data_IF_732122581647
#
_entry.id   IF_732122581647
#
_cell.length_a   1.000
_cell.length_b   1.000
_cell.length_c   1.000
_cell.angle_alpha   90.00
_cell.angle_beta   90.00
_cell.angle_gamma   90.00
#
_symmetry.space_group_name_H-M   'P 1'
#
loop_
_entity.id
_entity.type
_entity.pdbx_description
1 polymer ?
#
# COMPACT_ATOMS: atom_id res chain seq x y z
N UNK A 1 -0.11 21.39 24.90
CA UNK A 1 0.84 20.53 25.40
C UNK A 1 0.57 19.31 25.40
N UNK A 2 1.94 18.43 24.60
CA UNK A 2 1.73 16.68 24.86
C UNK A 2 1.54 16.29 26.47
N UNK A 3 0.31 15.37 25.98
CA UNK A 3 0.48 14.85 27.82
C UNK A 3 1.77 13.47 27.84
N UNK A 4 1.92 14.21 29.12
CA UNK A 4 3.07 12.94 29.49
C UNK A 4 2.80 11.78 29.91
N UNK A 5 3.38 10.60 29.39
CA UNK A 5 3.09 9.48 29.39
C UNK A 5 2.96 8.89 30.80
N UNK A 6 3.14 9.37 32.10
CA UNK A 6 2.51 8.97 33.16
C UNK A 6 0.87 9.67 33.14
N UNK A 7 0.43 10.65 32.62
CA UNK A 7 -0.98 10.89 32.14
C UNK A 7 -1.51 10.09 31.29
N UNK A 8 -0.87 9.89 30.16
CA UNK A 8 -1.66 8.62 29.61
C UNK A 8 -1.62 7.18 30.08
N UNK A 9 -0.56 6.36 31.29
CA UNK A 9 -0.80 5.47 31.81
C UNK A 9 -1.74 5.49 32.93
N UNK A 10 -2.45 6.89 33.43
CA UNK A 10 -3.12 6.45 34.37
C UNK A 10 -4.38 6.60 33.59
N UNK A 11 -4.67 6.84 32.24
CA UNK A 11 -5.71 7.47 31.45
C UNK A 11 -5.96 5.65 31.24
N UNK A 12 -4.91 4.60 30.90
CA UNK A 12 -5.11 3.10 30.44
C UNK A 12 -5.69 2.20 31.63
N UNK A 13 -5.93 2.20 33.20
CA UNK A 13 -5.67 2.39 34.22
C UNK A 13 -7.52 2.80 34.38
N UNK A 14 -8.03 4.08 33.98
CA UNK A 14 -9.83 3.82 33.87
C UNK A 14 -9.93 3.26 32.90
N UNK A 15 -9.50 2.84 31.37
CA UNK A 15 -9.80 2.47 30.07
C UNK A 15 -9.95 0.68 30.34
N UNK A 16 -8.95 0.56 31.08
CA UNK A 16 -9.11 -0.82 30.83
C UNK A 16 -9.41 -1.80 32.82
N UNK A 17 -10.18 -2.31 32.88
CA UNK A 17 -10.78 -3.20 34.53
C UNK A 17 -9.66 -3.74 34.86
N UNK A 18 -9.26 -3.40 35.69
CA UNK A 18 -8.27 -4.50 36.27
C UNK A 18 -6.66 -4.01 35.93
N UNK A 19 -6.60 -3.57 34.59
CA UNK A 19 -4.86 -3.36 34.31
C UNK A 19 -4.09 -2.63 35.63
N UNK A 20 -2.94 -3.54 35.94
CA UNK A 20 -2.13 -3.41 36.91
C UNK A 20 -0.86 -2.80 36.30
N UNK A 21 -0.51 -1.20 36.31
CA UNK A 21 0.53 -1.04 35.33
C UNK A 21 1.76 -0.48 36.34
N UNK A 22 2.58 -1.79 35.56
CA UNK A 22 3.66 -1.33 36.48
C UNK A 22 5.11 -0.40 36.16
N UNK A 23 4.97 -0.30 34.68
CA UNK A 23 5.75 0.92 33.83
C UNK A 23 5.47 1.61 32.65
N UNK A 24 5.85 2.78 32.14
CA UNK A 24 5.38 3.24 31.68
C UNK A 24 6.45 3.94 30.12
N UNK A 25 6.39 3.94 29.15
CA UNK A 25 7.22 4.61 28.14
C UNK A 25 6.62 5.03 26.92
N UNK A 26 7.43 6.54 26.73
CA UNK A 26 6.90 7.29 25.33
C UNK A 26 7.33 6.42 24.28
N UNK A 27 6.15 6.60 23.13
CA UNK A 27 6.26 5.85 21.62
C UNK A 27 5.93 6.93 20.72
N UNK A 28 6.49 7.03 19.97
CA UNK A 28 6.41 7.99 18.52
C UNK A 28 7.18 9.48 18.71
N UNK A 29 7.12 10.11 17.80
CA UNK A 29 7.98 11.47 17.76
C UNK A 29 7.69 12.38 18.83
N UNK A 30 7.27 12.11 19.38
CA UNK A 30 6.90 13.17 20.76
C UNK A 30 5.75 14.35 20.33
N UNK A 31 6.33 15.38 20.69
CA UNK A 31 5.18 16.49 20.45
C UNK A 31 5.01 17.16 19.08
N UNK A 32 3.48 17.03 18.79
CA UNK A 32 3.30 17.32 17.27
C UNK A 32 2.58 16.06 16.26
N UNK A 33 2.23 15.09 16.97
CA UNK A 33 2.02 14.12 16.34
C UNK A 33 0.60 14.06 16.70
N UNK A 34 -0.39 13.25 15.58
CA UNK A 34 -1.77 13.48 15.28
C UNK A 34 -2.50 12.83 16.64
N UNK A 35 -1.66 11.82 17.49
CA UNK A 35 -1.54 11.33 19.14
C UNK A 35 -0.63 11.62 20.24
N UNK A 36 -1.79 11.64 21.30
CA UNK A 36 -0.62 11.41 22.35
C UNK A 36 -0.54 10.25 22.78
N UNK A 37 0.30 9.39 22.57
CA UNK A 37 1.01 7.89 22.93
C UNK A 37 2.01 7.38 24.27
N UNK A 38 1.40 6.29 24.13
CA UNK A 38 2.58 5.71 25.32
C UNK A 38 2.12 4.56 25.45
N UNK A 39 3.32 3.50 25.61
CA UNK A 39 3.36 2.05 26.32
C UNK A 39 3.16 1.67 27.96
N UNK A 40 2.49 0.76 27.49
CA UNK A 40 2.05 0.81 29.38
C UNK A 40 2.34 -0.85 29.32
N UNK A 41 3.10 -1.43 30.41
CA UNK A 41 3.67 -2.84 30.85
C UNK A 41 2.74 -2.68 32.02
N UNK A 42 1.55 -3.97 32.00
CA UNK A 42 1.47 -5.21 33.00
C UNK A 42 2.01 -6.03 33.74
N UNK A 43 1.52 -5.99 35.18
CA UNK A 43 2.80 -7.27 35.96
C UNK A 43 2.61 -8.16 35.32
N UNK A 44 2.15 -8.53 34.70
CA UNK A 44 1.99 -9.78 34.04
C UNK A 44 2.54 -10.05 32.75
N UNK A 45 3.53 -8.74 32.52
CA UNK A 45 4.70 -8.17 31.55
C UNK A 45 3.89 -7.94 29.96
N UNK A 46 2.41 -8.20 30.28
CA UNK A 46 1.79 -7.81 28.91
C UNK A 46 2.10 -6.52 28.80
N UNK A 47 1.72 -5.81 26.88
CA UNK A 47 2.28 -4.56 26.89
C UNK A 47 0.55 -4.17 26.26
N UNK A 48 0.72 -2.60 26.70
CA UNK A 48 -0.77 -2.01 25.81
C UNK A 48 -0.04 -0.48 25.12
N UNK A 49 -1.19 0.11 24.28
CA UNK A 49 -0.92 1.47 23.83
C UNK A 49 -2.05 2.05 24.17
N UNK A 50 -1.67 3.19 24.91
CA UNK A 50 -3.03 4.24 25.10
C UNK A 50 -2.50 5.38 23.41
N UNK A 51 -3.54 5.73 23.03
CA UNK A 51 -3.71 7.04 21.93
C UNK A 51 -4.57 7.64 22.56
N UNK A 52 -4.69 9.20 22.57
CA UNK A 52 -5.18 10.01 22.34
C UNK A 52 -5.12 10.96 20.85
N UNK A 53 -6.34 11.20 20.58
CA UNK A 53 -6.42 12.11 19.38
C UNK A 53 -6.21 13.62 19.90
N UNK A 54 -5.22 14.17 19.15
CA UNK A 54 -4.93 15.54 18.98
C UNK A 54 -5.35 16.57 18.57
N UNK A 55 -6.61 15.87 17.36
CA UNK A 55 -7.08 17.11 16.40
C UNK A 55 -8.27 16.36 16.04
N UNK A 56 -9.08 16.91 15.50
CA UNK A 56 -10.41 16.65 15.17
C UNK A 56 -10.22 15.52 13.69
N UNK A 57 -9.34 16.01 13.24
CA UNK A 57 -8.73 14.69 12.13
C UNK A 57 -8.76 13.53 12.69
N UNK A 58 -7.57 13.39 13.36
CA UNK A 58 -7.11 12.24 14.24
C UNK A 58 -8.42 11.59 14.89
N UNK A 59 -9.30 12.40 15.97
CA UNK A 59 -10.68 11.50 16.70
C UNK A 59 -11.23 10.95 15.79
N UNK A 60 -12.09 11.62 14.20
CA UNK A 60 -12.75 10.79 13.42
C UNK A 60 -11.52 9.98 12.73
N UNK A 61 -10.16 9.86 12.45
CA UNK A 61 -9.92 9.12 12.04
C UNK A 61 -9.79 7.18 13.22
N UNK A 62 -9.21 7.93 14.08
CA UNK A 62 -9.51 6.55 15.36
C UNK A 62 -11.00 5.96 15.54
N UNK A 63 -12.06 6.89 15.25
CA UNK A 63 -13.23 6.54 14.95
C UNK A 63 -13.57 5.28 13.85
N UNK A 64 -13.46 5.84 13.18
CA UNK A 64 -13.13 4.67 11.65
C UNK A 64 -12.83 3.49 11.99
N UNK A 65 -11.00 3.69 12.52
CA UNK A 65 -10.50 2.30 13.21
C UNK A 65 -11.05 1.85 13.66
N UNK A 66 -11.79 2.29 14.84
CA UNK A 66 -12.36 1.70 15.98
C UNK A 66 -13.31 0.14 15.17
N UNK A 67 -14.40 1.28 13.92
CA UNK A 67 -15.15 0.49 13.58
C UNK A 67 -14.40 -0.51 12.77
N UNK A 68 -14.21 -0.46 11.87
CA UNK A 68 -12.64 -1.44 11.23
C UNK A 68 -12.51 -2.57 12.05
N UNK A 69 -11.64 -2.15 13.12
CA UNK A 69 -11.42 -3.50 14.01
C UNK A 69 -11.98 -4.34 14.45
N UNK A 70 -13.32 -3.63 15.26
CA UNK A 70 -14.91 -4.15 15.44
C UNK A 70 -15.02 -5.24 14.06
N UNK A 71 -14.71 -4.59 12.89
CA UNK A 71 -15.39 -5.76 12.03
C UNK A 71 -14.85 -6.71 12.11
N UNK A 72 -13.06 -6.66 12.02
CA UNK A 72 -12.27 -7.83 12.13
C UNK A 72 -12.54 -8.50 13.28
N UNK A 73 -13.64 -9.91 13.10
CA UNK A 73 -13.89 -10.46 14.18
C UNK A 73 -12.41 -11.15 14.74
N UNK A 74 -12.38 -11.83 15.78
CA UNK A 74 -11.48 -13.16 16.17
C UNK A 74 -10.71 -14.33 15.13
N UNK A 75 -12.33 -14.71 14.58
CA UNK A 75 -12.30 -15.74 13.69
C UNK A 75 -11.52 -15.30 11.82
N UNK A 76 -12.02 -13.74 11.67
CA UNK A 76 -10.60 -13.09 10.92
C UNK A 76 -10.00 -13.40 10.92
N UNK A 77 -8.83 -12.37 12.55
CA UNK A 77 -8.09 -12.42 12.49
C UNK A 77 -7.10 -13.60 12.74
N UNK A 78 -7.70 -14.59 12.97
CA UNK A 78 -7.05 -16.08 13.21
C UNK A 78 -6.39 -16.84 11.20
N UNK A 79 -7.02 -15.56 10.66
CA UNK A 79 -6.66 -16.02 9.20
C UNK A 79 -5.46 -14.69 8.93
N UNK A 80 -5.06 -14.35 9.36
CA UNK A 80 -3.82 -13.48 8.77
C UNK A 80 -2.47 -13.91 9.29
N UNK A 81 -2.15 -13.12 8.78
CA UNK A 81 -0.36 -14.00 9.29
C UNK A 81 0.38 -13.00 9.89
N UNK A 82 -0.18 -11.76 10.10
CA UNK A 82 -0.01 -10.93 11.34
C UNK A 82 -0.84 -10.60 12.27
N UNK A 83 -0.64 -9.68 13.32
CA UNK A 83 -1.47 -9.22 14.24
C UNK A 83 -2.24 -7.88 13.91
N UNK A 84 -3.39 -7.85 14.43
CA UNK A 84 -4.18 -6.08 14.26
C UNK A 84 -4.41 -5.61 15.16
N UNK A 85 -4.54 -4.57 15.36
CA UNK A 85 -4.74 -3.72 16.88
C UNK A 85 -6.03 -4.50 17.62
N UNK A 86 -6.26 -4.70 18.56
CA UNK A 86 -7.32 -5.61 19.29
C UNK A 86 -7.55 -4.01 20.54
N UNK A 87 -9.02 -3.87 20.68
CA UNK A 87 -9.38 -2.81 21.48
C UNK A 87 -9.27 -3.06 22.96
N UNK A 88 -8.64 -2.66 23.88
CA UNK A 88 -8.48 -3.51 25.17
C UNK A 88 -9.51 -2.46 25.96
N UNK A 89 -10.05 -1.33 25.52
CA UNK A 89 -10.60 -0.78 26.55
C UNK A 89 -10.78 1.57 25.97
N UNK A 90 -11.45 2.24 26.44
CA UNK A 90 -11.36 3.45 26.67
C UNK A 90 -12.05 4.43 27.79
N UNK A 91 -11.55 5.44 27.38
CA UNK A 91 -11.84 6.65 29.05
C UNK A 91 -12.09 7.68 27.98
N UNK A 92 -13.64 8.44 28.76
CA UNK A 92 -13.35 9.74 28.23
C UNK A 92 -11.84 10.53 28.77
N UNK A 93 -11.92 11.58 28.07
CA UNK A 93 -10.86 12.77 28.28
C UNK A 93 -10.98 14.13 27.76
N UNK A 94 -11.44 15.08 28.59
CA UNK A 94 -11.69 16.51 28.43
C UNK A 94 -12.72 16.31 27.32
N UNK A 95 -12.39 16.49 25.91
CA UNK A 95 -13.87 16.81 25.08
C UNK A 95 -13.66 15.79 24.41
N UNK A 96 -12.66 14.52 24.25
CA UNK A 96 -12.15 13.55 23.61
C UNK A 96 -12.05 12.24 24.11
N UNK A 97 -11.42 11.39 23.82
CA UNK A 97 -11.42 10.04 24.45
C UNK A 97 -10.00 9.26 24.27
N UNK A 98 -9.78 8.64 24.87
CA UNK A 98 -8.18 7.48 25.11
C UNK A 98 -8.75 6.14 24.57
N UNK A 99 -8.55 5.77 23.57
CA UNK A 99 -8.63 4.09 23.25
C UNK A 99 -6.87 3.29 23.64
N UNK A 100 -7.15 1.92 24.35
CA UNK A 100 -6.65 1.46 24.25
C UNK A 100 -6.14 0.41 23.85
N UNK A 101 -5.04 0.01 23.39
CA UNK A 101 -4.95 -1.35 22.42
C UNK A 101 -3.75 -1.87 23.26
N UNK A 102 -4.17 -3.58 22.53
CA UNK A 102 -2.89 -4.32 22.96
C UNK A 102 -1.66 -4.19 21.81
N UNK A 103 -0.57 -4.12 22.82
CA UNK A 103 0.81 -3.43 21.66
C UNK A 103 1.10 -4.72 20.89
N UNK A 104 1.28 -4.51 19.54
CA UNK A 104 2.14 -5.21 18.68
C UNK A 104 3.43 -4.97 18.46
N UNK A 105 4.50 -6.02 18.67
CA UNK A 105 5.60 -5.86 18.80
C UNK A 105 6.40 -5.65 17.60
N UNK A 106 7.01 -4.73 17.35
CA UNK A 106 8.10 -4.90 15.93
C UNK A 106 7.79 -3.03 15.92
N UNK A 107 8.83 -2.98 14.93
CA UNK A 107 9.22 -1.51 14.37
C UNK A 107 8.79 -1.09 13.23
N UNK A 108 7.91 -0.01 12.88
CA UNK A 108 7.60 -0.07 11.19
C UNK A 108 8.29 0.40 10.46
N UNK A 109 8.00 -0.18 8.99
CA UNK A 109 9.29 -0.53 7.89
C UNK A 109 9.39 0.90 7.56
N UNK A 110 10.43 0.94 7.38
CA UNK A 110 10.96 2.15 6.26
C UNK A 110 11.21 1.82 5.15
N UNK A 111 10.38 2.39 3.71
CA UNK A 111 10.73 1.70 2.56
C UNK A 111 12.00 1.93 1.84
N UNK A 112 12.94 3.39 2.70
CA UNK A 112 14.12 3.30 2.29
C UNK A 112 15.11 2.08 2.40
N UNK A 113 15.10 1.72 4.06
CA UNK A 113 15.67 0.83 3.99
C UNK A 113 15.33 -0.65 3.92
N UNK A 114 14.09 -1.41 3.40
CA UNK A 114 13.67 -2.84 2.27
C UNK A 114 14.93 -2.63 1.47
N UNK A 115 15.22 -3.74 1.62
CA UNK A 115 16.01 -4.42 0.36
C UNK A 115 15.26 -5.95 -0.16
N UNK A 116 15.26 -6.01 -1.75
CA UNK A 116 14.60 -7.37 -2.50
C UNK A 116 15.05 -8.24 -1.62
N UNK A 117 16.31 -8.73 -0.90
CA UNK A 117 17.05 -9.45 -0.80
C UNK A 117 16.52 -10.36 0.91
N UNK A 118 15.68 -9.48 1.40
CA UNK A 118 15.47 -9.41 2.99
C UNK A 118 13.90 -10.08 2.81
N UNK A 119 13.99 -11.17 3.24
CA UNK A 119 11.94 -12.03 3.85
C UNK A 119 11.39 -11.09 3.73
N UNK A 120 11.48 -9.91 4.82
CA UNK A 120 10.38 -8.64 5.19
C UNK A 120 9.76 -8.50 3.52
N UNK A 121 9.83 -8.37 2.41
CA UNK A 121 9.46 -8.15 1.59
C UNK A 121 8.80 -9.24 0.51
N UNK A 122 9.18 -10.36 1.15
CA UNK A 122 8.17 -11.49 0.94
C UNK A 122 6.66 -11.28 1.72
N UNK A 123 7.25 -11.11 3.32
CA UNK A 123 6.45 -11.25 3.98
C UNK A 123 5.40 -9.58 4.11
N UNK A 124 5.89 -8.92 3.44
CA UNK A 124 4.72 -7.63 2.75
C UNK A 124 3.91 -8.26 1.89
N UNK A 125 4.70 -8.72 0.85
CA UNK A 125 3.19 -9.61 -0.23
C UNK A 125 2.27 -10.19 0.33
N UNK A 126 2.59 -10.90 1.53
CA UNK A 126 1.76 -12.05 1.83
C UNK A 126 0.72 -11.42 2.64
N UNK A 127 1.35 -10.33 3.58
CA UNK A 127 0.50 -9.69 4.37
C UNK A 127 -0.60 -9.29 3.19
N UNK A 128 -0.42 -8.57 2.65
CA UNK A 128 -1.05 -7.80 1.53
C UNK A 128 -2.23 -8.69 1.10
N UNK A 129 -1.41 -9.87 0.49
CA UNK A 129 -2.58 -10.74 -0.36
C UNK A 129 -3.58 -11.39 1.31
N UNK A 130 -3.02 -11.66 1.94
CA UNK A 130 -3.86 -12.00 2.95
C UNK A 130 -4.97 -11.24 3.36
N UNK A 131 -4.94 -9.54 3.38
CA UNK A 131 -6.07 -8.89 3.86
C UNK A 131 -6.95 -9.10 2.01
N UNK A 132 -6.35 -8.84 0.99
CA UNK A 132 -7.30 -9.34 0.20
C UNK A 132 -7.80 -10.30 -0.18
N UNK A 133 -7.72 -11.58 0.59
CA UNK A 133 -8.08 -12.87 0.76
C UNK A 133 -9.12 -12.72 1.76
N UNK A 134 -10.03 -12.15 2.27
CA UNK A 134 -10.33 -11.83 3.10
C UNK A 134 -11.83 -11.53 2.53
N UNK A 135 -12.97 -12.46 3.48
CA UNK A 135 -14.41 -12.59 2.78
C UNK A 135 -14.77 -11.29 2.42
N UNK A 136 -15.59 -10.50 1.22
CA UNK A 136 -16.21 -9.58 1.54
C UNK A 136 -17.20 -9.51 2.36
N UNK A 137 -17.72 -10.02 3.26
CA UNK A 137 -18.77 -10.23 3.65
C UNK A 137 -18.57 -9.44 4.88
N UNK A 138 -17.26 -9.95 5.21
CA UNK A 138 -16.83 -9.28 6.27
C UNK A 138 -16.83 -7.24 6.40
N UNK A 139 -17.01 -7.06 4.93
CA UNK A 139 -17.43 -6.15 4.86
C UNK A 139 -18.62 -5.35 4.62
N UNK A 140 -19.28 -5.92 4.49
CA UNK A 140 -20.93 -5.67 3.98
C UNK A 140 -21.72 -6.11 4.55
N UNK A 141 -21.30 -6.88 5.69
CA UNK A 141 -22.08 -7.49 7.14
C UNK A 141 -21.69 -6.34 8.05
N UNK A 142 -20.53 -5.65 8.29
CA UNK A 142 -20.18 -4.17 9.30
C UNK A 142 -20.76 -3.51 8.40
N UNK A 143 -21.47 -2.87 7.87
CA UNK A 143 -21.67 -1.64 7.16
C UNK A 143 -20.71 -0.74 6.59
N UNK A 144 -19.53 -1.59 6.33
CA UNK A 144 -18.04 -0.68 5.52
C UNK A 144 -18.55 -0.61 3.93
N UNK A 145 -17.46 0.23 3.83
CA UNK A 145 -17.87 1.07 2.44
C UNK A 145 -17.80 -0.29 1.10
N UNK A 146 -18.13 -0.33 -0.14
CA UNK A 146 -18.34 -1.16 -1.01
C UNK A 146 -18.17 -0.10 -2.02
N UNK A 147 -17.04 -0.44 -2.62
CA UNK A 147 -16.57 0.63 -3.93
C UNK A 147 -16.46 -0.93 -5.50
N UNK A 148 -17.16 -0.74 -6.46
CA UNK A 148 -16.99 -1.48 -7.57
C UNK A 148 -16.30 -1.01 -8.38
N UNK A 149 -15.71 -1.80 -9.51
CA UNK A 149 -14.79 -1.10 -10.40
C UNK A 149 -15.08 -0.11 -10.93
N UNK A 150 -16.23 0.22 -11.48
CA UNK A 150 -16.87 1.36 -11.77
C UNK A 150 -16.47 2.93 -10.44
N UNK A 151 -16.87 2.70 -9.58
CA UNK A 151 -16.93 3.14 -8.23
C UNK A 151 -15.50 3.95 -8.66
N UNK A 152 -14.39 3.31 -8.61
CA UNK A 152 -13.39 3.48 -8.59
C UNK A 152 -12.33 3.92 -9.83
N UNK A 153 -12.95 3.84 -11.22
CA UNK A 153 -13.04 4.82 -12.32
C UNK A 153 -13.42 5.78 -11.81
N UNK A 154 -14.77 6.23 -11.37
CA UNK A 154 -15.16 7.02 -11.39
C UNK A 154 -14.59 8.39 -10.58
N UNK A 155 -14.26 7.95 -9.04
CA UNK A 155 -13.71 8.47 -8.23
C UNK A 155 -11.70 8.81 -8.55
N UNK A 156 -11.44 8.11 -9.64
CA UNK A 156 -9.79 8.46 -10.46
C UNK A 156 -10.17 9.71 -11.35
N UNK A 157 -11.26 9.18 -12.04
CA UNK A 157 -11.86 10.48 -13.04
C UNK A 157 -12.25 11.82 -12.48
N UNK A 158 -12.82 11.79 -11.32
CA UNK A 158 -13.34 13.02 -10.32
C UNK A 158 -12.30 13.63 -10.03
N UNK A 159 -11.30 12.50 -9.15
CA UNK A 159 -9.46 13.56 -8.77
C UNK A 159 -8.88 13.68 -10.43
N UNK A 160 -8.45 13.35 -11.10
CA UNK A 160 -7.85 14.05 -12.33
C UNK A 160 -8.51 15.59 -12.97
N UNK A 161 -9.98 15.19 -12.94
CA UNK A 161 -10.77 16.57 -13.83
C UNK A 161 -10.90 17.45 -12.34
N UNK A 162 -10.61 17.26 -11.35
CA UNK A 162 -10.66 18.23 -9.97
C UNK A 162 -9.40 19.09 -10.36
N UNK A 163 -8.07 18.24 -10.08
CA UNK A 163 -6.63 18.42 -10.46
C UNK A 163 -6.49 19.15 -11.62
N UNK A 164 -6.86 19.01 -12.68
CA UNK A 164 -6.95 19.92 -13.83
C UNK A 164 -7.55 21.16 -13.91
N UNK A 165 -8.89 21.48 -13.36
CA UNK A 165 -9.42 21.97 -12.64
C UNK A 165 -8.11 23.72 -12.13
N UNK A 166 -7.26 22.79 -11.55
CA UNK A 166 -6.56 24.44 -10.93
C UNK A 166 -5.57 24.54 -11.61
N UNK A 167 -5.16 24.15 -12.91
CA UNK A 167 -4.30 24.43 -13.91
C UNK A 167 -2.76 24.46 -13.52
N UNK A 168 -2.58 23.74 -12.40
CA UNK A 168 -1.58 23.54 -11.99
C UNK A 168 -0.59 22.10 -12.38
N UNK A 169 -1.41 21.37 -13.29
CA UNK A 169 -1.26 19.79 -13.48
C UNK A 169 -0.63 20.13 -14.92
N UNK A 170 0.33 19.55 -15.12
CA UNK A 170 1.36 19.97 -16.64
C UNK A 170 0.73 18.78 -17.36
N UNK A 171 0.50 19.09 -18.89
CA UNK A 171 -0.72 18.59 -19.96
C UNK A 171 -0.25 17.31 -20.25
N UNK A 172 1.05 16.93 -19.99
CA UNK A 172 1.42 15.51 -20.92
C UNK A 172 0.91 14.78 -19.61
N UNK A 173 0.72 15.18 -18.37
CA UNK A 173 0.08 14.12 -17.08
C UNK A 173 -1.59 13.86 -17.35
N UNK A 174 -2.40 15.57 -17.48
CA UNK A 174 -3.20 15.33 -17.85
C UNK A 174 -3.81 14.02 -19.18
N UNK A 175 -2.82 14.17 -20.47
CA UNK A 175 -2.98 13.58 -21.30
C UNK A 175 -2.94 11.62 -21.02
N UNK A 176 -1.86 11.68 -20.37
CA UNK A 176 -1.52 10.35 -20.18
C UNK A 176 -2.41 9.90 -19.00
N UNK A 177 -2.96 10.50 -17.53
CA UNK A 177 -3.79 9.93 -16.77
C UNK A 177 -5.75 9.97 -17.57
N UNK A 178 -5.73 10.94 -18.93
CA UNK A 178 -7.06 10.42 -19.85
C UNK A 178 -6.82 9.29 -20.60
N UNK A 179 -5.73 8.95 -21.14
CA UNK A 179 -5.53 7.59 -21.52
C UNK A 179 -5.85 6.60 -20.63
N UNK A 180 -5.66 6.48 -19.81
CA UNK A 180 -5.46 5.92 -18.30
C UNK A 180 -6.56 5.37 -18.01
N UNK A 181 -7.45 6.37 -18.18
CA UNK A 181 -8.81 6.64 -17.45
C UNK A 181 -9.88 6.27 -18.36
N UNK A 182 -9.77 6.32 -19.80
CA UNK A 182 -10.53 5.74 -21.05
C UNK A 182 -10.61 4.53 -20.98
N UNK A 183 -8.81 3.73 -20.92
CA UNK A 183 -9.04 2.19 -20.83
C UNK A 183 -9.74 1.24 -20.40
N UNK A 184 -10.94 0.91 -21.09
CA UNK A 184 -11.81 -0.29 -19.92
C UNK A 184 -11.21 -1.59 -19.70
N UNK A 185 -10.35 -1.63 -20.13
CA UNK A 185 -9.42 -3.01 -19.95
C UNK A 185 -8.79 -3.07 -18.74
N UNK A 186 -8.15 -1.43 -18.12
CA UNK A 186 -7.56 -1.23 -16.94
C UNK A 186 -8.85 -1.42 -16.09
N UNK A 187 -9.59 -1.23 -15.92
CA UNK A 187 -10.87 -1.35 -14.55
C UNK A 187 -11.47 -2.51 -15.08
N UNK A 188 -10.87 -3.27 -15.36
CA UNK A 188 -11.72 -4.83 -15.54
C UNK A 188 -10.85 -5.81 -14.33
N UNK A 189 -11.32 -5.67 -12.98
CA UNK A 189 -10.76 -6.49 -11.75
C UNK A 189 -12.10 -6.35 -10.92
N UNK A 190 -11.85 -7.63 -10.35
CA UNK A 190 -12.67 -8.13 -9.03
C UNK A 190 -12.48 -7.20 -7.86
N UNK A 191 -13.38 -6.65 -7.35
CA UNK A 191 -13.39 -5.55 -5.93
C UNK A 191 -12.83 -6.89 -4.75
N UNK A 192 -11.96 -6.74 -3.78
CA UNK A 192 -12.04 -7.34 -2.95
C UNK A 192 -11.64 -6.42 -1.80
N UNK A 193 -11.89 -6.84 -0.34
CA UNK A 193 -11.30 -6.23 0.74
C UNK A 193 -9.99 -5.48 0.68
N UNK A 194 -9.79 -4.41 1.15
CA UNK A 194 -8.26 -3.33 0.92
C UNK A 194 -8.10 -3.05 2.16
N UNK A 195 -7.26 -2.63 2.85
CA UNK A 195 -7.06 -2.19 4.07
C UNK A 195 -6.90 -0.20 3.38
N UNK A 196 -7.20 0.14 2.26
CA UNK A 196 -7.39 1.10 2.04
C UNK A 196 -6.62 2.43 1.80
N UNK A 197 -5.66 2.10 2.90
CA UNK A 197 -4.71 3.35 3.39
C UNK A 197 -3.23 2.87 3.79
N UNK A 198 -3.11 1.79 3.18
CA UNK A 198 -1.50 1.30 3.09
C UNK A 198 0.01 1.90 2.66
N UNK A 199 0.45 2.02 3.62
CA UNK A 199 1.97 2.50 3.19
C UNK A 199 2.91 1.60 3.79
N UNK A 200 4.33 2.27 3.85
CA UNK A 200 5.02 1.07 4.36
C UNK A 200 5.17 1.23 5.80
N UNK A 201 4.79 2.52 6.19
CA UNK A 201 4.85 2.35 7.82
C UNK A 201 3.04 2.06 8.57
N UNK A 202 2.66 1.43 7.63
CA UNK A 202 1.49 0.35 8.11
C UNK A 202 2.00 -0.82 8.62
N UNK A 203 3.04 -1.44 8.31
CA UNK A 203 3.51 -2.46 8.42
C UNK A 203 4.43 -2.21 9.96
N UNK A 204 4.22 -3.36 10.55
CA UNK A 204 5.38 -3.78 11.69
C UNK A 204 6.41 -4.89 10.98
N UNK A 205 7.30 -4.93 11.73
CA UNK A 205 8.68 -5.34 11.53
C UNK A 205 9.20 -6.13 12.56
N UNK A 206 9.52 -7.34 12.66
CA UNK A 206 10.45 -7.74 13.75
C UNK A 206 10.77 -9.02 13.25
N UNK A 207 12.21 -9.13 12.81
CA UNK A 207 13.10 -10.23 12.74
C UNK A 207 13.13 -10.19 11.10
N UNK A 208 12.71 -10.73 10.48
CA UNK A 208 12.36 -11.52 8.74
C UNK A 208 11.15 -11.73 8.40
N UNK A 209 10.00 -10.69 9.31
CA UNK A 209 8.85 -10.70 8.99
C UNK A 209 7.49 -9.60 9.85
N UNK A 210 6.30 -9.63 8.90
CA UNK A 210 5.66 -8.49 9.43
C UNK A 210 4.95 -9.24 10.42
N UNK A 211 4.79 -8.77 11.60
CA UNK A 211 4.18 -9.10 12.87
C UNK A 211 2.97 -8.18 13.16
N UNK A 212 2.67 -7.25 12.61
CA UNK A 212 1.30 -6.67 12.30
C UNK A 212 1.46 -5.55 11.35
N UNK A 213 -0.30 -5.65 11.05
CA UNK A 213 -0.53 -4.42 10.38
C UNK A 213 -1.83 -3.11 11.13
N UNK A 214 -1.40 -1.92 10.66
CA UNK A 214 -1.93 -0.68 11.62
C UNK A 214 -2.47 0.05 10.71
N UNK A 215 -3.41 0.92 11.00
CA UNK A 215 -4.15 2.13 10.07
C UNK A 215 -5.09 1.88 9.14
N UNK A 216 -6.30 0.77 10.33
CA UNK A 216 -7.66 0.08 9.55
C UNK A 216 -8.86 1.14 9.11
N UNK A 217 -8.32 2.47 9.19
CA UNK A 217 -9.34 3.85 9.21
C UNK A 217 -10.32 3.72 7.68
N UNK A 218 -9.66 2.57 7.04
CA UNK A 218 -9.83 3.03 5.07
C UNK A 218 -10.05 1.89 4.72
N UNK A 219 -10.62 0.71 5.93
CA UNK A 219 -11.01 -0.97 5.61
C UNK A 219 -12.64 -0.41 4.44
N UNK A 220 -12.14 -1.29 3.20
CA UNK A 220 -13.29 -1.65 2.68
C UNK A 220 -13.52 -2.03 1.45
N UNK A 221 -14.11 -2.85 0.57
CA UNK A 221 -14.37 -3.52 -0.31
C UNK A 221 -13.51 -2.78 -1.91
N UNK A 222 -12.67 -2.51 -2.42
CA UNK A 222 -12.37 -1.83 -3.14
C UNK A 222 -11.46 -2.27 -4.22
N UNK A 223 -10.65 -1.43 -5.24
CA UNK A 223 -9.53 -1.80 -5.77
C UNK A 223 -8.32 -2.52 -4.97
N UNK A 224 -7.51 -3.54 -5.26
CA UNK A 224 -6.44 -4.01 -4.68
C UNK A 224 -5.16 -3.14 -5.00
N UNK A 225 -5.63 -2.54 -6.26
CA UNK A 225 -4.26 -1.94 -6.23
C UNK A 225 -4.06 -0.54 -5.26
N UNK A 226 -5.15 -0.18 -4.49
CA UNK A 226 -5.63 0.89 -3.91
C UNK A 226 -4.30 0.35 -2.51
N UNK A 227 -3.88 -0.92 -2.02
CA UNK A 227 -3.14 -0.91 -0.96
C UNK A 227 -1.25 -0.86 -2.13
N UNK A 228 -1.59 -1.33 -3.11
CA UNK A 228 0.28 -1.26 -3.78
C UNK A 228 0.32 -0.09 -4.57
N UNK A 229 -0.03 1.40 -4.60
CA UNK A 229 0.35 2.22 -5.25
C UNK A 229 1.75 2.84 -4.90
N UNK A 230 2.19 2.48 -3.38
CA UNK A 230 3.08 3.24 -2.60
C UNK A 230 4.55 2.32 -3.05
N UNK A 231 4.32 1.32 -3.80
CA UNK A 231 5.47 0.54 -4.70
C UNK A 231 6.22 1.29 -5.69
N UNK A 232 5.35 1.92 -6.58
CA UNK A 232 6.09 3.14 -7.61
C UNK A 232 6.55 3.62 -6.89
N UNK A 233 7.37 3.94 -5.31
CA UNK A 233 8.66 4.60 -5.14
C UNK A 233 9.64 3.81 -4.46
N UNK A 234 9.56 2.32 -4.55
CA UNK A 234 10.23 1.73 -4.14
C UNK A 234 11.62 1.89 -4.42
N UNK A 235 12.67 1.86 -3.53
CA UNK A 235 13.97 2.26 -3.50
C UNK A 235 14.26 1.27 -5.20
N UNK A 236 14.12 0.31 -5.72
CA UNK A 236 14.57 -0.94 -6.54
C UNK A 236 13.39 -1.27 -6.66
N UNK A 237 13.22 -1.37 -8.15
CA UNK A 237 12.37 -2.31 -9.34
C UNK A 237 12.67 -3.54 -8.62
N UNK A 238 13.39 -4.00 -7.93
CA UNK A 238 13.51 -5.78 -7.60
C UNK A 238 13.01 -5.72 -6.69
N UNK A 239 12.85 -4.61 -5.82
CA UNK A 239 11.91 -4.76 -4.46
C UNK A 239 10.52 -5.47 -4.89
N UNK A 240 10.03 -4.00 -5.65
CA UNK A 240 8.95 -3.88 -5.93
C UNK A 240 8.19 -5.44 -6.41
N UNK A 241 9.37 -5.58 -7.27
CA UNK A 241 8.46 -7.02 -7.95
C UNK A 241 8.91 -8.08 -7.27
N UNK A 242 9.35 -8.28 -6.26
CA UNK A 242 9.53 -8.84 -5.03
C UNK A 242 8.38 -9.07 -4.32
N UNK A 243 7.74 -8.10 -3.92
CA UNK A 243 6.73 -7.75 -3.09
C UNK A 243 5.45 -8.25 -3.93
N UNK A 244 5.60 -7.75 -5.41
CA UNK A 244 4.36 -8.21 -5.94
C UNK A 244 4.35 -9.85 -6.50
N UNK A 245 5.81 -10.01 -6.43
CA UNK A 245 5.67 -11.77 -6.71
C UNK A 245 5.16 -12.49 -5.79
N UNK A 246 5.35 -12.05 -4.35
CA UNK A 246 4.66 -12.56 -3.38
C UNK A 246 3.54 -12.62 -2.97
N UNK A 247 2.83 -11.35 -3.65
CA UNK A 247 1.83 -10.79 -3.51
C UNK A 247 0.65 -12.16 -4.42
N UNK A 248 1.25 -11.77 -5.56
CA UNK A 248 0.36 -13.10 -6.27
C UNK A 248 0.63 -14.41 -6.11
N UNK A 249 1.50 -14.65 -5.46
CA UNK A 249 1.88 -16.34 -5.05
C UNK A 249 0.65 -16.51 -3.71
N UNK A 250 0.60 -14.95 -2.68
CA UNK A 250 -0.07 -15.46 -1.70
C UNK A 250 -2.14 -15.56 -2.04
N UNK A 251 -2.51 -14.90 -3.39
CA UNK A 251 -3.79 -14.94 -3.59
C UNK A 251 -4.52 -15.99 -4.34
N UNK A 252 -5.45 -16.56 -3.42
CA UNK A 252 -6.45 -17.40 -3.97
C UNK A 252 -6.79 -17.27 -4.64
N UNK A 253 -7.30 -16.10 -5.95
CA UNK A 253 -7.82 -15.37 -6.93
C UNK A 253 -6.92 -15.06 -7.84
N UNK A 254 -6.87 -15.25 -9.01
CA UNK A 254 -5.81 -14.75 -10.06
C UNK A 254 -5.98 -13.22 -10.11
N UNK A 255 -4.65 -12.71 -9.76
CA UNK A 255 -4.66 -11.56 -9.92
C UNK A 255 -4.89 -10.66 -11.51
N UNK A 256 -5.24 -9.69 -11.47
CA UNK A 256 -5.81 -9.37 -12.86
C UNK A 256 -4.34 -8.98 -13.15
N UNK A 257 -3.99 -8.85 -14.45
CA UNK A 257 -3.19 -7.92 -15.37
C UNK A 257 -2.78 -6.43 -14.90
N UNK A 258 -3.62 -5.85 -14.87
CA UNK A 258 -3.19 -4.28 -15.05
C UNK A 258 -3.32 -3.55 -13.47
N UNK A 259 -3.24 -4.52 -12.32
CA UNK A 259 -2.90 -4.19 -11.18
C UNK A 259 -1.63 -3.04 -10.73
N UNK A 260 -0.18 -3.40 -11.54
CA UNK A 260 0.36 -3.01 -11.08
C UNK A 260 0.44 -1.50 -12.41
N UNK A 261 -0.63 -1.17 -13.10
CA UNK A 261 -0.36 0.23 -14.00
C UNK A 261 -1.70 0.86 -13.55
N UNK A 262 -2.67 0.20 -12.69
CA UNK A 262 -3.87 0.74 -11.28
C UNK A 262 -2.67 1.36 -10.35
N UNK A 263 -1.93 1.08 -10.10
CA UNK A 263 -1.10 1.15 -8.69
C UNK A 263 -0.39 2.26 -9.12
N UNK A 264 0.20 2.04 -10.43
CA UNK A 264 0.96 3.66 -10.75
C UNK A 264 -0.08 4.77 -11.11
N UNK A 265 -1.01 4.33 -11.68
CA UNK A 265 -2.18 5.41 -11.56
C UNK A 265 -2.53 6.21 -10.36
N UNK A 266 -2.96 5.16 -9.11
CA UNK A 266 -3.13 5.88 -7.91
C UNK A 266 -2.36 6.76 -7.44
N UNK A 267 -0.53 6.30 -7.70
CA UNK A 267 0.13 6.86 -6.97
C UNK A 267 0.78 8.23 -7.80
N UNK A 268 0.36 8.41 -9.50
CA UNK A 268 0.37 9.88 -9.88
C UNK A 268 -0.77 10.68 -9.61
N UNK A 269 -1.75 10.13 -9.24
CA UNK A 269 -3.30 10.66 -8.70
C UNK A 269 -3.16 10.99 -7.42
N UNK A 270 -2.20 10.04 -6.36
CA UNK A 270 -1.75 11.03 -4.78
C UNK A 270 -1.26 12.15 -4.82
N UNK A 271 -0.17 12.78 -5.80
CA UNK A 271 0.09 13.56 -5.73
C UNK A 271 -0.85 15.07 -6.33
N UNK A 272 -1.85 14.39 -7.04
CA UNK A 272 -3.14 15.33 -7.49
C UNK A 272 -4.08 15.35 -6.31
N UNK A 273 -4.35 14.13 -5.48
CA UNK A 273 -5.03 14.35 -4.19
C UNK A 273 -4.08 15.65 -3.07
N UNK A 274 -2.74 15.70 -3.58
CA UNK A 274 -1.65 16.60 -2.69
C UNK A 274 -2.43 17.67 -2.95
N UNK A 275 -1.91 18.47 -3.75
CA UNK A 275 -2.34 19.05 -4.80
C UNK A 275 -3.69 20.02 -4.29
N UNK A 276 -4.79 19.22 -4.46
CA UNK A 276 -6.05 19.06 -4.57
C UNK A 276 -6.45 19.57 -2.76
N UNK A 277 -5.77 19.14 -1.76
CA UNK A 277 -5.72 19.29 -0.60
C UNK A 277 -4.92 20.85 -0.03
N UNK A 278 -3.96 20.98 -0.83
CA UNK A 278 -3.55 22.33 -0.60
C UNK A 278 -4.81 23.57 -1.18
N UNK A 279 -4.28 23.39 -1.93
CA UNK A 279 -5.96 24.05 -2.56
C UNK A 279 -7.25 24.45 -1.76
N UNK A 280 -7.93 23.45 -1.67
CA UNK A 280 -9.09 23.63 -0.35
C UNK A 280 -8.65 24.24 1.15
N UNK A 281 -7.42 24.19 1.40
CA UNK A 281 -6.50 24.41 2.64
C UNK A 281 -6.72 25.79 2.54
N UNK A 282 -6.02 26.54 1.10
CA UNK A 282 -5.35 27.79 0.99
C UNK A 282 -4.23 27.82 1.05
N UNK A 283 -3.46 26.62 1.01
CA UNK A 283 -2.05 26.43 2.26
C UNK A 283 -1.20 26.49 0.51
N UNK A 284 -0.29 27.72 0.06
CA UNK A 284 0.46 28.32 -0.85
C UNK A 284 1.93 27.01 -0.92
N UNK A 285 2.41 26.75 0.76
CA UNK A 285 3.58 25.93 0.53
C UNK A 285 3.15 24.56 -0.05
N UNK A 286 1.71 24.52 0.66
CA UNK A 286 1.52 22.70 0.03
C UNK A 286 1.36 22.72 -1.56
N UNK A 287 0.54 23.50 -2.11
CA UNK A 287 0.54 24.07 -3.56
C UNK A 287 1.91 23.69 -4.38
N UNK A 288 2.88 24.65 -3.70
CA UNK A 288 4.25 25.03 -4.23
C UNK A 288 4.89 23.09 -4.63
N UNK A 289 4.82 22.85 -3.29
CA UNK A 289 5.35 21.55 -3.02
C UNK A 289 5.01 20.53 -4.10
N UNK A 290 3.26 20.25 -4.01
CA UNK A 290 2.84 19.63 -5.03
C UNK A 290 3.26 20.07 -6.45
N UNK A 291 2.95 21.19 -6.85
CA UNK A 291 3.58 21.25 -8.05
C UNK A 291 4.98 21.16 -8.66
N UNK A 292 5.99 21.06 -7.69
CA UNK A 292 7.53 20.70 -7.58
C UNK A 292 7.52 19.19 -7.97
N UNK A 293 6.50 17.92 -7.12
CA UNK A 293 6.57 16.98 -7.60
C UNK A 293 5.78 16.73 -8.91
N UNK A 294 4.71 17.66 -9.10
CA UNK A 294 4.20 16.95 -10.60
C UNK A 294 5.27 17.41 -11.89
N UNK A 295 6.03 18.03 -11.43
CA UNK A 295 7.07 18.75 -12.53
C UNK A 295 7.97 17.76 -12.93
N UNK A 296 8.57 16.96 -11.37
CA UNK A 296 9.42 16.22 -11.35
C UNK A 296 8.63 14.64 -12.56
N UNK A 297 7.21 14.22 -11.66
CA UNK A 297 6.72 13.35 -12.40
C UNK A 297 6.40 13.55 -14.00
N UNK A 298 6.14 14.48 -14.28
CA UNK A 298 6.53 14.93 -15.67
C UNK A 298 7.65 14.72 -16.44
N UNK A 299 8.99 15.21 -16.06
CA UNK A 299 10.24 14.54 -16.26
C UNK A 299 10.21 13.09 -16.49
N UNK A 300 10.07 12.16 -15.63
CA UNK A 300 9.92 11.10 -15.19
C UNK A 300 8.86 10.23 -16.12
N UNK A 301 8.17 10.49 -16.59
CA UNK A 301 7.46 9.96 -17.55
C UNK A 301 7.74 10.15 -18.74
N UNK A 302 8.29 11.16 -19.31
CA UNK A 302 9.08 11.65 -20.20
C UNK A 302 10.39 10.45 -20.28
N UNK A 303 10.95 10.44 -19.82
CA UNK A 303 12.55 9.57 -19.79
C UNK A 303 11.60 8.05 -19.68
N UNK A 304 10.91 7.31 -19.43
CA UNK A 304 9.92 6.26 -19.01
C UNK A 304 8.83 5.71 -19.89
N UNK A 305 9.08 6.09 -21.24
CA UNK A 305 8.07 5.80 -22.47
C UNK A 305 7.76 4.13 -21.98
N UNK A 306 8.48 3.62 -21.61
CA UNK A 306 8.52 2.08 -21.69
C UNK A 306 7.27 1.10 -20.94
N UNK A 307 7.03 2.16 -20.03
CA UNK A 307 5.82 2.22 -18.73
C UNK A 307 4.64 2.82 -19.17
N UNK A 308 3.93 2.32 -19.97
CA UNK A 308 2.65 2.95 -19.98
C UNK A 308 1.24 2.54 -18.91
N UNK A 309 0.38 3.35 -18.34
CA UNK A 309 -0.90 3.10 -17.95
C UNK A 309 -1.81 2.45 -18.59
N UNK A 310 -1.32 2.39 -19.99
CA UNK A 310 -2.46 1.86 -21.04
C UNK A 310 -2.84 0.65 -21.53
N UNK A 311 -3.34 -0.11 -21.54
CA UNK A 311 -3.24 -1.44 -22.05
C UNK A 311 -3.06 -1.43 -23.60
N UNK A 312 -3.36 -0.07 -24.47
CA UNK A 312 -3.29 0.18 -25.40
C UNK A 312 -1.66 0.06 -25.90
N UNK A 313 -1.36 -1.17 -26.54
CA UNK A 313 -0.07 -1.43 -27.47
C UNK A 313 0.34 -0.51 -28.26
N UNK A 314 1.66 0.39 -27.52
CA UNK A 314 2.09 0.99 -28.86
C UNK A 314 2.46 0.56 -30.05
N UNK A 315 1.67 0.63 -30.98
CA UNK A 315 1.94 0.79 -32.22
C UNK A 315 2.01 -1.38 -32.32
N UNK A 316 0.31 -1.74 -32.74
CA UNK A 316 1.29 -2.98 -33.89
C UNK A 316 2.47 -2.96 -34.65
N UNK A 317 3.05 -3.45 -34.62
CA UNK A 317 4.11 -3.27 -35.61
C UNK A 317 3.71 -3.38 -36.98
N UNK A 318 3.66 -3.15 -38.21
CA UNK A 318 3.34 -3.35 -39.24
C UNK A 318 4.26 -4.68 -39.58
N UNK A 319 3.33 -5.85 -40.48
CA UNK A 319 4.42 -7.03 -40.81
C UNK A 319 5.66 -6.78 -41.29
N UNK A 320 5.79 -5.47 -42.08
CA UNK A 320 7.23 -5.23 -42.62
C UNK A 320 8.07 -4.55 -40.95
N UNK A 321 7.75 -4.64 -40.59
CA UNK A 321 8.63 -4.06 -39.49
C UNK A 321 9.11 -5.30 -38.66
N UNK A 322 8.21 -5.88 -38.33
CA UNK A 322 8.49 -7.11 -37.38
C UNK A 322 9.25 -7.83 -38.58
N UNK A 323 8.88 -8.20 -40.01
CA UNK A 323 9.96 -8.76 -40.93
C UNK A 323 11.53 -8.61 -40.81
N UNK A 324 11.80 -7.33 -40.82
CA UNK A 324 13.14 -6.17 -40.97
C UNK A 324 13.70 -6.38 -39.14
N UNK A 325 12.64 -6.43 -38.49
CA UNK A 325 13.36 -6.71 -36.92
C UNK A 325 13.99 -8.50 -36.96
N UNK A 326 13.16 -9.42 -37.57
CA UNK A 326 13.62 -10.82 -37.95
C UNK A 326 15.15 -10.74 -38.34
N UNK A 327 14.81 -10.42 -39.55
CA UNK A 327 16.26 -10.27 -40.22
C UNK A 327 17.39 -9.73 -39.52
N UNK A 328 16.84 -8.72 -38.97
CA UNK A 328 18.33 -8.08 -37.93
C UNK A 328 18.66 -8.36 -36.95
N UNK A 329 18.00 -9.64 -36.10
CA UNK A 329 18.26 -10.56 -35.31
C UNK A 329 19.11 -12.07 -35.61
N UNK A 330 20.04 -12.08 -35.41
CA UNK A 330 21.09 -13.55 -35.97
C UNK A 330 20.74 -14.69 -35.34
N UNK A 331 20.05 -15.62 -36.85
CA UNK A 331 20.04 -16.67 -36.19
C UNK A 331 20.84 -17.34 -35.74
N UNK A 332 21.02 -18.09 -34.63
CA UNK A 332 21.61 -19.02 -33.80
C UNK A 332 21.26 -20.30 -34.77
N UNK A 333 22.15 -20.37 -35.56
CA UNK A 333 22.13 -21.76 -36.64
C UNK A 333 22.96 -22.69 -35.59
N UNK A 334 21.93 -23.66 -35.20
CA UNK A 334 22.13 -24.97 -34.75
C UNK A 334 22.16 -25.95 -35.77
N UNK A 335 24.01 -25.57 -36.18
CA UNK A 335 24.46 -26.65 -37.01
C UNK A 335 25.59 -27.06 -36.94
N UNK A 336 26.64 -27.34 -36.08
CA UNK A 336 27.44 -27.63 -36.08
C UNK A 336 27.68 -28.92 -34.70
N UNK A 337 26.80 -29.71 -34.77
CA UNK A 337 27.08 -30.61 -34.07
C UNK A 337 26.57 -32.53 -35.06
N UNK A 338 27.56 -32.17 -35.97
CA UNK A 338 27.33 -33.75 -36.99
C UNK A 338 28.46 -33.08 -37.85
N UNK A 339 29.96 -33.17 -37.66
CA UNK A 339 30.63 -33.85 -38.00
C UNK A 339 32.53 -34.19 -37.34
N UNK A 340 32.35 -34.91 -36.82
CA UNK A 340 33.59 -34.72 -35.90
C UNK A 340 33.66 -36.76 -35.15
N UNK A 341 32.87 -37.84 -35.89
CA UNK A 341 32.91 -39.07 -35.70
C UNK A 341 33.35 -40.06 -36.69
N UNK A 342 34.28 -39.96 -37.39
CA UNK A 342 34.88 -41.25 -38.46
C UNK A 342 36.05 -40.51 -39.26
N UNK A 343 36.77 -40.88 -38.93
CA UNK A 343 37.72 -42.33 -39.73
C UNK A 343 39.08 -42.73 -38.84
N UNK A 344 39.37 -43.95 -37.87
CA UNK A 344 40.17 -44.74 -38.36
C UNK A 344 40.72 -46.22 -38.00
N UNK A 345 40.98 -47.19 -38.60
CA UNK A 345 41.13 -48.70 -38.03
C UNK A 345 40.23 -49.37 -39.08
N UNK A 346 40.05 -50.49 -40.07
CA UNK A 346 41.39 -51.13 -40.91
C UNK A 346 41.89 -52.00 -40.22
N UNK A 347 41.97 -52.98 -40.07
CA UNK A 347 41.50 -54.30 -40.71
C UNK A 347 41.25 -55.57 -39.97
N UNK A 348 40.55 -56.58 -40.17
CA UNK A 348 40.59 -58.12 -41.15
C UNK A 348 41.39 -58.98 -39.25
N UNK A 349 40.80 -59.24 -38.66
CA UNK A 349 40.58 -61.43 -38.61
C UNK A 349 39.35 -61.17 -38.26
#
# INVERSE_FOLDING_TARGET
MARSHFTLAALSTAAVPGADIVSTRPIGTGTGGRYDSAVVTLRDRSELIVRVPTSQDAETEQSRDLVALNALTAGFRGRLPFAVPEIEGQTPVANTRAIVYGYIPGDPAVLAELDAADPVAESIGRAIASIHSLPTSLVTDSGLTVQTAADAARVARITKDRAAATGAVPSDLLARWSTALEDSALWQFQPTVVHGSLSPESFLIAGDRVTGVLGWSQLQVGDPAADLFWLSSAPSEQLATRIFGSYNLGRSTPVDRQLRKRARLYAELEIAKWLLHGTEKHDETIVADAKTMLAGLSVSVESDLLNPLSTDTGQIMAVEEVEEMLRRTPRTDSSSSRDSARVSGISED
#
